data_IF_257623036209
#
_entry.id   IF_257623036209
#
_cell.length_a   1.000
_cell.length_b   1.000
_cell.length_c   1.000
_cell.angle_alpha   90.00
_cell.angle_beta   90.00
_cell.angle_gamma   90.00
#
_symmetry.space_group_name_H-M   'P 1'
#
loop_
_entity.id
_entity.type
_entity.pdbx_description
1 polymer ?
#
# COMPACT_ATOMS: atom_id res chain seq x y z
N UNK A 1 58.34 -5.08 -60.47
CA UNK A 1 56.70 -5.16 -60.25
C UNK A 1 56.15 -4.67 -61.51
N UNK A 2 55.87 -5.12 -62.27
CA UNK A 2 55.51 -4.32 -63.59
C UNK A 2 54.90 -5.93 -64.35
N UNK A 3 53.96 -5.19 -64.86
CA UNK A 3 52.70 -5.48 -65.58
C UNK A 3 51.85 -6.84 -64.95
N UNK A 4 50.87 -6.65 -64.02
CA UNK A 4 49.90 -7.25 -63.66
C UNK A 4 48.62 -7.02 -64.76
N UNK A 5 48.28 -7.65 -65.31
CA UNK A 5 46.81 -6.77 -66.40
C UNK A 5 46.58 -6.21 -65.59
N UNK A 6 45.79 -4.84 -66.36
CA UNK A 6 44.54 -3.81 -66.14
C UNK A 6 43.37 -4.36 -65.31
N UNK A 7 43.23 -5.69 -66.14
CA UNK A 7 42.17 -6.59 -64.99
C UNK A 7 42.49 -6.62 -63.77
N UNK A 8 43.64 -7.36 -63.40
CA UNK A 8 44.00 -7.86 -62.02
C UNK A 8 44.20 -6.60 -60.93
N UNK A 9 44.26 -5.64 -62.12
CA UNK A 9 44.56 -3.97 -60.69
C UNK A 9 43.54 -3.13 -60.49
N UNK A 10 42.14 -3.60 -61.31
CA UNK A 10 40.78 -3.05 -61.06
C UNK A 10 40.23 -4.62 -60.27
N UNK A 11 40.64 -5.49 -60.10
CA UNK A 11 39.95 -6.38 -59.45
C UNK A 11 40.76 -6.41 -58.36
N UNK A 12 41.84 -5.98 -58.04
CA UNK A 12 42.16 -6.23 -56.61
C UNK A 12 41.51 -5.00 -55.40
N UNK A 13 41.34 -3.80 -56.31
CA UNK A 13 40.77 -2.72 -54.86
C UNK A 13 39.29 -3.33 -55.22
N UNK A 14 38.15 -3.70 -56.04
CA UNK A 14 37.46 -3.82 -56.03
C UNK A 14 37.07 -5.59 -54.79
N UNK A 15 38.08 -6.43 -55.05
CA UNK A 15 37.62 -7.39 -54.06
C UNK A 15 37.86 -7.05 -52.62
N UNK A 16 38.98 -5.80 -52.55
CA UNK A 16 38.61 -5.76 -51.09
C UNK A 16 37.30 -4.88 -50.71
N UNK A 17 37.04 -4.00 -51.60
CA UNK A 17 35.36 -3.59 -51.53
C UNK A 17 34.37 -4.42 -50.84
N UNK A 18 34.68 -5.34 -51.79
CA UNK A 18 33.55 -6.45 -51.71
C UNK A 18 33.80 -7.08 -50.31
N UNK A 19 35.19 -7.44 -49.79
CA UNK A 19 35.31 -7.79 -48.33
C UNK A 19 34.99 -7.29 -47.39
N UNK A 20 34.87 -5.89 -47.46
CA UNK A 20 34.68 -4.90 -45.99
C UNK A 20 33.34 -4.57 -46.02
N UNK A 21 32.90 -4.68 -47.58
CA UNK A 21 31.03 -4.79 -47.27
C UNK A 21 30.58 -6.48 -46.92
N UNK A 22 31.13 -7.36 -46.99
CA UNK A 22 30.52 -8.72 -46.57
C UNK A 22 30.81 -8.54 -44.48
N UNK A 23 32.47 -8.06 -44.87
CA UNK A 23 32.57 -8.11 -43.19
C UNK A 23 31.74 -7.04 -42.18
N UNK A 24 30.80 -6.07 -42.64
CA UNK A 24 29.95 -5.16 -42.16
C UNK A 24 28.61 -5.93 -41.84
N UNK A 25 28.17 -6.98 -43.12
CA UNK A 25 26.99 -7.68 -43.29
C UNK A 25 27.05 -8.38 -42.35
N UNK A 26 27.93 -9.14 -42.33
CA UNK A 26 28.17 -10.15 -41.16
C UNK A 26 28.38 -9.84 -39.62
N UNK A 27 28.82 -8.66 -39.40
CA UNK A 27 29.03 -8.19 -38.08
C UNK A 27 27.83 -8.09 -37.55
N UNK A 28 27.06 -7.38 -38.79
CA UNK A 28 25.44 -6.63 -38.25
C UNK A 28 24.22 -8.27 -38.15
N UNK A 29 24.67 -9.34 -38.94
CA UNK A 29 24.27 -10.01 -38.12
C UNK A 29 24.37 -11.31 -37.26
N UNK A 30 25.55 -11.31 -37.07
CA UNK A 30 25.83 -11.31 -35.49
C UNK A 30 25.68 -10.12 -34.76
N UNK A 31 25.36 -8.99 -34.37
CA UNK A 31 24.74 -8.49 -33.64
C UNK A 31 24.34 -9.18 -32.44
N UNK A 32 24.71 -8.87 -31.48
CA UNK A 32 24.22 -9.38 -30.32
C UNK A 32 22.78 -8.83 -30.04
N UNK A 33 21.75 -9.29 -29.89
CA UNK A 33 20.72 -9.07 -29.63
C UNK A 33 20.22 -8.86 -28.03
N UNK A 34 20.49 -7.40 -28.04
CA UNK A 34 20.88 -6.96 -26.18
C UNK A 34 19.35 -6.95 -25.69
N UNK A 35 19.06 -8.08 -24.41
CA UNK A 35 17.86 -8.25 -24.30
C UNK A 35 17.32 -7.11 -23.39
N UNK A 36 15.82 -6.39 -23.90
CA UNK A 36 15.71 -5.01 -23.12
C UNK A 36 15.20 -5.75 -21.82
N UNK A 37 16.14 -5.48 -21.23
CA UNK A 37 15.58 -5.54 -19.21
C UNK A 37 14.40 -4.87 -19.36
N UNK A 38 13.57 -5.82 -18.64
CA UNK A 38 12.21 -5.27 -18.75
C UNK A 38 11.91 -4.97 -16.91
N UNK A 39 12.22 -3.86 -16.25
CA UNK A 39 11.79 -3.31 -15.19
C UNK A 39 10.74 -3.99 -14.43
N UNK A 40 11.12 -4.74 -12.97
CA UNK A 40 9.60 -5.04 -12.57
C UNK A 40 8.76 -3.98 -11.96
N UNK A 41 7.59 -4.12 -12.71
CA UNK A 41 6.65 -3.30 -11.90
C UNK A 41 6.37 -3.26 -10.52
N UNK A 42 6.57 -1.95 -9.87
CA UNK A 42 6.66 -1.66 -8.21
C UNK A 42 5.07 -1.74 -8.17
N UNK A 43 5.04 -2.74 -6.83
CA UNK A 43 3.79 -2.88 -6.30
C UNK A 43 3.30 -1.81 -5.34
N UNK A 44 2.01 -1.53 -6.07
CA UNK A 44 1.51 -0.30 -5.37
C UNK A 44 1.60 -0.21 -3.69
N UNK A 45 1.59 0.98 -2.86
CA UNK A 45 1.68 0.73 -1.65
C UNK A 45 0.36 0.62 -0.68
N UNK A 46 0.18 -0.24 0.00
CA UNK A 46 -1.17 -0.71 0.63
C UNK A 46 -1.11 -0.74 2.23
N UNK A 47 -2.26 -0.77 2.64
CA UNK A 47 -3.16 -0.95 4.18
C UNK A 47 -4.08 -1.66 3.88
N UNK A 48 -4.20 -3.54 4.82
CA UNK A 48 -4.33 -4.40 4.77
C UNK A 48 -5.02 -4.92 5.65
N UNK A 49 -5.92 -5.90 5.70
CA UNK A 49 -6.29 -7.11 7.16
C UNK A 49 -6.81 -6.15 8.87
N UNK A 50 -6.93 -4.46 8.57
CA UNK A 50 -7.23 -3.96 9.40
C UNK A 50 -8.20 -4.66 10.25
N UNK A 51 -8.09 -5.11 11.50
CA UNK A 51 -8.62 -5.22 12.65
C UNK A 51 -8.68 -4.46 14.07
N UNK A 52 -9.73 -3.90 14.06
CA UNK A 52 -9.78 -3.72 15.80
C UNK A 52 -10.30 -3.94 16.66
N UNK A 53 -9.98 -4.19 17.66
CA UNK A 53 -10.62 -4.63 18.91
C UNK A 53 -10.83 -4.26 20.25
N UNK A 54 -11.82 -3.92 20.98
CA UNK A 54 -12.24 -3.56 22.05
C UNK A 54 -10.95 -4.28 23.19
N UNK A 55 -10.04 -3.49 23.52
CA UNK A 55 -9.13 -4.51 24.59
C UNK A 55 -9.46 -4.05 25.82
N UNK A 56 -10.27 -2.96 26.63
CA UNK A 56 -10.85 -2.64 28.01
C UNK A 56 -12.43 -1.20 27.09
N UNK A 57 -12.91 -0.94 28.58
CA UNK A 57 -13.92 0.15 28.12
C UNK A 57 -13.44 0.85 27.72
N UNK A 58 -12.02 1.66 28.28
CA UNK A 58 -11.20 2.84 27.48
C UNK A 58 -10.42 2.87 26.45
N UNK A 59 -10.07 1.37 25.71
CA UNK A 59 -8.86 1.21 24.76
C UNK A 59 -9.41 0.01 23.70
N UNK A 60 -8.68 0.39 22.19
CA UNK A 60 -9.18 -0.16 21.49
C UNK A 60 -7.82 -0.11 20.75
N UNK A 61 -7.53 -1.78 20.46
CA UNK A 61 -6.28 -1.97 19.70
C UNK A 61 -6.49 -2.44 17.90
N UNK A 62 -5.76 -1.52 17.34
CA UNK A 62 -6.12 -1.35 16.41
C UNK A 62 -4.80 -2.33 15.42
N UNK A 63 -4.90 -2.74 14.51
CA UNK A 63 -3.67 -4.44 13.79
C UNK A 63 -4.14 -4.23 12.46
N UNK A 64 -3.20 -3.89 11.17
CA UNK A 64 -3.21 -4.11 10.11
C UNK A 64 -1.65 -4.29 9.75
N UNK A 65 -1.75 -5.07 7.96
CA UNK A 65 -0.59 -5.39 7.08
C UNK A 65 -0.35 -4.25 6.71
N UNK A 66 1.20 -3.80 6.18
CA UNK A 66 0.93 -3.14 5.29
C UNK A 66 2.60 -3.32 4.24
N UNK A 67 2.31 -2.63 3.27
CA UNK A 67 3.71 -2.47 2.02
C UNK A 67 4.32 -1.38 2.34
N UNK A 68 3.83 -0.40 3.26
CA UNK A 68 4.61 1.21 3.63
C UNK A 68 6.06 0.18 3.83
N UNK A 69 6.91 1.70 4.05
CA UNK A 69 7.90 1.29 4.51
C UNK A 69 8.40 1.60 6.41
N UNK A 70 9.36 0.66 6.90
CA UNK A 70 9.01 0.60 8.15
C UNK A 70 9.28 2.42 8.70
N UNK A 71 9.08 2.73 9.91
CA UNK A 71 9.14 4.32 10.41
C UNK A 71 7.88 4.87 9.33
N UNK A 72 7.08 4.54 8.78
CA UNK A 72 6.40 4.98 7.94
C UNK A 72 5.35 5.66 8.96
N UNK A 73 4.57 6.68 8.91
CA UNK A 73 3.51 6.99 10.28
C UNK A 73 1.74 6.62 9.77
N UNK A 74 1.24 6.47 10.32
CA UNK A 74 -0.29 5.86 10.02
C UNK A 74 -0.85 6.70 10.85
N UNK A 75 -1.94 6.92 10.68
CA UNK A 75 -3.16 7.21 11.44
C UNK A 75 -4.53 6.76 11.63
N UNK A 76 -4.84 6.42 12.49
CA UNK A 76 -5.82 5.63 12.93
C UNK A 76 -7.43 6.97 12.95
N UNK A 77 -8.42 6.41 12.43
CA UNK A 77 -9.28 7.62 12.18
C UNK A 77 -10.89 6.72 13.05
N UNK A 78 -11.65 7.15 13.91
CA UNK A 78 -12.99 6.49 13.82
C UNK A 78 -14.28 7.16 13.19
N UNK A 79 -15.15 6.12 12.96
CA UNK A 79 -16.42 6.81 12.59
C UNK A 79 -17.23 6.09 12.72
N UNK A 80 -18.58 6.38 12.97
CA UNK A 80 -19.67 6.29 13.41
C UNK A 80 -21.01 6.69 12.51
N UNK A 81 -21.59 5.76 12.03
CA UNK A 81 -22.80 5.87 10.90
C UNK A 81 -21.97 7.03 9.82
N UNK A 82 -20.84 6.69 9.38
CA UNK A 82 -20.18 7.66 7.85
C UNK A 82 -19.35 8.76 8.53
N UNK A 83 -19.68 9.44 9.94
CA UNK A 83 -19.27 10.65 10.42
C UNK A 83 -17.73 10.26 11.18
N UNK A 84 -17.11 11.23 11.40
CA UNK A 84 -15.73 11.32 11.93
C UNK A 84 -16.53 11.09 13.62
N UNK A 85 -16.14 10.70 14.59
CA UNK A 85 -16.17 9.82 15.56
C UNK A 85 -15.02 9.99 16.68
N UNK A 86 -15.15 11.20 17.41
CA UNK A 86 -14.17 12.02 18.40
C UNK A 86 -14.14 11.38 19.88
N UNK A 87 -13.58 10.13 19.81
CA UNK A 87 -13.73 9.06 21.08
C UNK A 87 -12.24 8.71 21.58
N UNK A 88 -11.27 9.50 20.60
CA UNK A 88 -9.57 9.08 21.20
C UNK A 88 -9.09 10.17 21.13
N UNK A 89 -8.36 10.03 22.13
CA UNK A 89 -6.82 11.17 22.31
C UNK A 89 -6.20 11.24 20.93
N UNK A 90 -6.61 12.76 20.82
CA UNK A 90 -5.51 13.09 19.53
C UNK A 90 -4.09 12.87 19.24
N UNK A 91 -3.24 12.42 20.78
CA UNK A 91 -2.18 12.26 20.08
C UNK A 91 -1.94 11.14 20.56
N UNK A 92 -2.73 9.93 20.41
CA UNK A 92 -2.91 8.41 20.92
C UNK A 92 -3.43 7.64 19.02
N UNK A 93 -3.70 8.65 18.40
CA UNK A 93 -3.95 8.09 17.06
C UNK A 93 -2.56 7.72 15.66
N UNK A 94 -1.54 8.16 16.27
CA UNK A 94 -0.59 7.72 15.02
C UNK A 94 0.44 6.57 15.57
N UNK A 95 0.99 5.91 14.77
CA UNK A 95 1.47 4.64 15.34
C UNK A 95 2.97 4.74 13.78
N UNK A 96 4.06 4.08 13.74
CA UNK A 96 5.02 3.73 12.77
C UNK A 96 4.69 2.52 12.43
N UNK A 97 5.04 2.25 11.31
CA UNK A 97 4.92 0.66 10.89
C UNK A 97 6.49 0.46 11.17
N UNK A 98 6.17 -1.09 11.85
CA UNK A 98 7.27 -2.14 11.93
C UNK A 98 7.51 -3.36 11.58
N UNK A 99 8.09 -3.68 10.53
CA UNK A 99 7.95 -5.37 10.37
C UNK A 99 7.14 -5.42 9.14
N UNK A 100 6.55 -4.62 8.59
CA UNK A 100 5.18 -4.50 7.69
C UNK A 100 3.87 -4.11 8.09
N UNK A 101 3.93 -4.50 9.91
CA UNK A 101 2.88 -4.34 10.66
C UNK A 101 2.38 -2.88 11.47
N UNK A 102 1.25 -2.87 11.50
CA UNK A 102 0.26 -1.33 12.30
C UNK A 102 0.00 -2.04 13.48
N UNK A 103 0.37 -1.32 14.43
CA UNK A 103 -0.40 -1.29 15.84
C UNK A 103 -0.53 0.17 16.73
N UNK A 104 -1.80 0.37 16.73
CA UNK A 104 -2.49 1.31 16.92
C UNK A 104 -3.16 1.06 18.61
N UNK A 105 -3.16 1.61 20.12
CA UNK A 105 -3.57 1.21 20.66
C UNK A 105 -4.44 2.97 21.03
N UNK A 106 -5.77 3.00 20.45
CA UNK A 106 -6.20 3.96 20.40
C UNK A 106 -7.15 4.11 22.15
N UNK A 107 -6.81 5.17 22.73
CA UNK A 107 -7.44 5.43 23.75
C UNK A 107 -8.38 6.37 24.15
N UNK A 108 -9.19 6.32 25.16
CA UNK A 108 -10.42 6.85 25.15
C UNK A 108 -10.29 8.58 25.67
N UNK A 109 -10.56 9.32 25.10
CA UNK A 109 -10.43 10.74 25.78
C UNK A 109 -11.37 11.48 27.10
N UNK A 110 -11.33 11.76 27.59
CA UNK A 110 -12.25 12.34 29.08
C UNK A 110 -13.18 13.22 28.01
N UNK A 111 -14.65 12.83 28.59
CA UNK A 111 -15.76 13.58 28.08
C UNK A 111 -16.05 12.82 26.51
N UNK A 112 -15.30 11.87 26.35
CA UNK A 112 -15.74 11.17 24.73
C UNK A 112 -16.87 10.55 24.67
N UNK A 113 -17.79 10.99 23.20
CA UNK A 113 -19.28 10.29 23.48
C UNK A 113 -19.09 8.93 23.25
N UNK A 114 -20.25 8.21 23.81
CA UNK A 114 -20.40 6.91 23.71
C UNK A 114 -20.90 6.23 22.30
N UNK A 115 -20.22 5.37 22.08
CA UNK A 115 -20.64 4.41 21.07
C UNK A 115 -21.89 3.80 20.40
N UNK A 116 -22.63 4.19 19.57
CA UNK A 116 -23.57 3.11 18.87
C UNK A 116 -23.21 1.68 18.98
N UNK A 117 -24.23 1.01 19.35
CA UNK A 117 -23.91 -0.42 19.16
C UNK A 117 -23.71 -0.68 17.60
N UNK A 118 -22.78 -1.57 16.94
CA UNK A 118 -22.63 -1.75 15.96
C UNK A 118 -22.35 -1.01 14.69
N UNK A 119 -22.20 0.44 15.29
CA UNK A 119 -22.05 1.16 14.16
C UNK A 119 -20.03 1.86 13.75
N UNK A 120 -19.51 1.58 15.14
CA UNK A 120 -18.38 1.87 15.23
C UNK A 120 -17.32 1.30 14.09
N UNK A 121 -16.37 2.23 12.89
CA UNK A 121 -16.02 1.83 12.26
C UNK A 121 -14.37 2.30 12.18
N UNK A 122 -13.32 1.77 11.93
CA UNK A 122 -11.83 2.18 11.67
C UNK A 122 -11.71 2.07 10.23
N UNK A 123 -10.59 3.34 10.04
CA UNK A 123 -9.84 3.42 8.66
C UNK A 123 -8.44 4.32 9.02
N UNK A 124 -7.68 3.76 8.83
CA UNK A 124 -6.07 3.76 8.57
C UNK A 124 -5.72 4.61 7.46
N UNK A 125 -4.77 5.82 7.52
CA UNK A 125 -4.08 6.24 6.54
C UNK A 125 -2.99 6.78 6.96
N UNK A 126 -1.63 6.50 5.32
CA UNK A 126 -0.81 6.95 6.21
C UNK A 126 -0.02 7.37 4.22
N UNK A 127 0.95 7.74 4.56
CA UNK A 127 1.86 8.35 3.17
C UNK A 127 2.87 7.40 2.50
N UNK A 128 2.82 7.06 1.19
CA UNK A 128 3.99 6.16 0.93
C UNK A 128 5.42 7.06 0.23
N UNK A 129 6.04 6.25 -0.09
CA UNK A 129 7.34 6.91 0.20
C UNK A 129 7.56 7.76 -1.30
N UNK A 130 7.23 8.03 -1.80
CA UNK A 130 6.27 8.67 -3.72
C UNK A 130 5.74 9.78 -3.27
N UNK A 131 5.30 9.73 -2.13
CA UNK A 131 4.22 11.25 -1.14
C UNK A 131 2.47 10.51 -1.53
N UNK A 132 2.22 9.89 -1.91
CA UNK A 132 0.71 9.20 -2.27
C UNK A 132 0.38 9.05 -0.91
N UNK A 133 -0.97 9.52 -0.88
CA UNK A 133 -1.85 9.25 0.18
C UNK A 133 -2.57 7.66 0.59
N UNK A 134 -2.16 6.88 0.72
CA UNK A 134 -3.12 5.75 1.01
C UNK A 134 -3.74 5.64 2.66
N UNK A 135 -4.98 4.64 1.82
CA UNK A 135 -5.98 4.56 2.98
C UNK A 135 -6.24 2.96 2.78
N UNK A 136 -7.01 2.59 4.18
CA UNK A 136 -7.17 1.19 4.21
C UNK A 136 -9.24 1.20 4.06
N UNK A 137 -9.38 0.13 3.43
CA UNK A 137 -11.32 0.30 3.61
C UNK A 137 -11.13 0.59 5.27
N UNK A 138 -13.18 0.49 5.56
CA UNK A 138 -13.63 0.92 6.74
C UNK A 138 -13.57 -0.66 7.59
N UNK A 139 -12.69 -0.75 8.48
CA UNK A 139 -13.74 -2.32 9.24
C UNK A 139 -14.38 -1.46 10.20
N UNK A 140 -15.04 -2.70 10.88
CA UNK A 140 -16.09 -2.44 12.03
C UNK A 140 -14.61 -2.85 13.41
N UNK A 141 -15.41 -2.38 13.98
CA UNK A 141 -14.38 -2.15 15.95
C UNK A 141 -15.02 -3.54 16.25
N UNK A 142 -14.28 -4.50 16.92
CA UNK A 142 -15.19 -5.65 17.35
C UNK A 142 -15.07 -5.40 18.82
N UNK A 143 -16.35 -5.53 19.52
CA UNK A 143 -16.39 -5.72 20.89
C UNK A 143 -16.68 -6.73 21.40
N UNK A 144 -15.97 -7.37 22.41
CA UNK A 144 -16.01 -8.83 22.98
C UNK A 144 -17.17 -8.25 24.03
N UNK A 145 -18.13 -9.59 24.50
CA UNK A 145 -19.40 -9.10 24.93
C UNK A 145 -18.90 -8.76 26.46
N UNK A 146 -17.62 -9.09 27.24
CA UNK A 146 -17.15 -8.74 28.04
C UNK A 146 -17.13 -7.42 28.84
N UNK A 147 -16.97 -6.28 27.50
CA UNK A 147 -17.09 -5.37 27.50
C UNK A 147 -17.99 -4.23 26.74
N UNK A 148 -19.27 -4.92 26.22
CA UNK A 148 -20.39 -4.61 25.83
C UNK A 148 -20.64 -3.49 26.90
N UNK A 149 -21.36 -3.77 27.70
CA UNK A 149 -22.18 -2.69 28.59
C UNK A 149 -21.45 -2.21 29.04
N UNK A 150 -20.14 -1.71 29.28
CA UNK A 150 -18.63 -0.60 29.33
C UNK A 150 -18.49 0.16 28.59
N UNK A 151 -18.84 -0.12 27.14
CA UNK A 151 -18.39 0.23 25.97
C UNK A 151 -19.07 1.21 24.80
N UNK A 152 -20.89 0.48 25.11
CA UNK A 152 -21.56 0.73 24.34
C UNK A 152 -22.56 1.72 25.53
N UNK A 153 -23.76 2.29 24.58
CA UNK A 153 -24.85 2.73 25.56
C UNK A 153 -25.73 1.69 26.01
N UNK A 154 -26.20 1.57 26.90
CA UNK A 154 -27.15 0.87 27.49
C UNK A 154 -28.30 1.04 26.74
N UNK A 155 -28.99 -0.06 26.14
CA UNK A 155 -29.70 -0.48 25.21
C UNK A 155 -31.27 -0.52 25.95
N UNK A 156 -31.78 1.25 25.91
CA UNK A 156 -33.34 1.23 26.67
C UNK A 156 -34.06 0.04 25.88
N UNK A 157 -34.27 -0.94 25.19
CA UNK A 157 -35.36 -1.59 24.62
C UNK A 157 -36.77 -0.59 24.90
N UNK A 158 -37.25 0.14 24.12
CA UNK A 158 -38.45 0.69 24.24
C UNK A 158 -39.90 -0.49 24.25
N UNK A 159 -40.42 -0.87 25.18
CA UNK A 159 -41.13 -1.38 25.50
C UNK A 159 -42.21 -1.18 24.48
N UNK A 160 -42.70 -1.70 22.96
CA UNK A 160 -44.41 -1.71 23.04
C UNK A 160 -45.05 -0.85 24.00
N UNK A 161 -45.62 -0.01 23.72
CA UNK A 161 -46.29 0.70 24.47
C UNK A 161 -47.71 -0.32 23.97
N UNK A 162 -48.68 -1.08 24.22
CA UNK A 162 -49.59 -1.25 24.11
C UNK A 162 -50.68 -0.36 24.28
N UNK A 163 -50.95 0.17 22.87
CA UNK A 163 -52.37 0.90 23.06
C UNK A 163 -53.78 0.35 23.90
N UNK A 164 -54.34 1.45 24.55
CA UNK A 164 -55.82 0.80 25.18
C UNK A 164 -56.75 1.11 24.72
#
# INVERSE_FOLDING_TARGET
>A
MRNAPLALKLLAPLLLVALIALAFVASSLFAPVVPVAIEPTAVPASISEVKATVSNASNILVTAQTTLPDGAEVLAQLTQNGEPFDWNEPDRVRAQVFDGKIRIDLRKRDGAPTPDRDALMVMLSGTAADGTSIGSEQSPVGVPNIYADAFYTPSTATAPTAAA
#
